data_IF_235735929358
#
_entry.id   IF_235735929358
#
_cell.length_a   1.000
_cell.length_b   1.000
_cell.length_c   1.000
_cell.angle_alpha   90.00
_cell.angle_beta   90.00
_cell.angle_gamma   90.00
#
_symmetry.space_group_name_H-M   'P 1'
#
loop_
_entity.id
_entity.type
_entity.pdbx_description
1 polymer ?
#
# COMPACT_ATOMS: atom_id res chain seq x y z
N UNK A 1 -70.18 -24.75 15.63
CA UNK A 1 -68.98 -25.60 15.40
C UNK A 1 -67.74 -25.17 14.69
N UNK A 2 -66.80 -24.35 15.42
CA UNK A 2 -65.75 -23.84 14.45
C UNK A 2 -64.35 -24.45 14.25
N UNK A 3 -64.23 -25.12 13.14
CA UNK A 3 -62.76 -25.36 13.15
C UNK A 3 -61.45 -24.43 13.34
N UNK A 4 -60.53 -25.24 14.48
CA UNK A 4 -59.22 -24.21 14.57
C UNK A 4 -58.38 -25.18 13.51
N UNK A 5 -57.68 -23.69 12.81
CA UNK A 5 -56.91 -24.65 12.40
C UNK A 5 -55.40 -24.26 12.93
N UNK A 6 -54.80 -25.22 13.13
CA UNK A 6 -53.37 -25.31 13.94
C UNK A 6 -52.12 -24.75 12.58
N UNK A 7 -51.64 -23.43 12.85
CA UNK A 7 -49.97 -23.34 12.10
C UNK A 7 -49.07 -24.14 12.82
N UNK A 8 -48.23 -24.63 11.99
CA UNK A 8 -47.27 -25.63 12.53
C UNK A 8 -46.14 -25.01 12.30
N UNK A 9 -45.51 -24.35 13.38
CA UNK A 9 -44.42 -23.56 13.31
C UNK A 9 -42.61 -24.64 12.74
N UNK A 10 -42.38 -24.95 11.72
CA UNK A 10 -41.29 -25.57 11.81
C UNK A 10 -40.14 -25.26 12.54
N UNK A 11 -39.74 -25.29 13.83
CA UNK A 11 -38.66 -25.22 13.95
C UNK A 11 -37.31 -26.18 13.24
N UNK A 12 -36.99 -25.13 12.61
CA UNK A 12 -35.37 -25.69 12.14
C UNK A 12 -34.68 -26.35 13.18
N UNK A 13 -34.19 -27.13 13.66
CA UNK A 13 -33.46 -28.14 14.40
C UNK A 13 -32.12 -28.28 14.48
N UNK A 14 -31.36 -27.95 16.13
CA UNK A 14 -30.04 -27.50 16.04
C UNK A 14 -29.14 -28.24 15.12
N UNK A 15 -29.14 -29.05 14.03
CA UNK A 15 -28.41 -29.60 13.40
C UNK A 15 -28.51 -28.81 11.85
N UNK A 16 -29.72 -28.36 11.69
CA UNK A 16 -29.51 -27.27 10.40
C UNK A 16 -28.55 -25.75 11.15
N UNK A 17 -28.85 -25.77 12.18
CA UNK A 17 -27.69 -24.13 12.41
C UNK A 17 -26.27 -25.04 13.27
N UNK A 18 -25.72 -26.34 12.88
CA UNK A 18 -24.48 -26.41 13.02
C UNK A 18 -23.89 -26.80 11.68
N UNK A 19 -24.80 -27.23 10.87
CA UNK A 19 -24.78 -27.10 9.21
C UNK A 19 -24.24 -25.83 8.47
N UNK A 20 -24.99 -25.26 8.89
CA UNK A 20 -24.52 -23.39 8.60
C UNK A 20 -23.98 -22.42 8.88
N UNK A 21 -23.44 -23.00 10.19
CA UNK A 21 -22.34 -22.67 11.04
C UNK A 21 -20.95 -23.04 10.56
N UNK A 22 -20.82 -24.83 10.07
CA UNK A 22 -19.91 -25.08 9.43
C UNK A 22 -19.41 -24.63 8.23
N UNK A 23 -20.59 -24.30 7.17
CA UNK A 23 -20.06 -23.97 5.60
C UNK A 23 -19.86 -23.01 5.89
N UNK A 24 -20.25 -21.61 6.93
CA UNK A 24 -19.64 -20.43 6.99
C UNK A 24 -18.26 -20.77 7.89
N UNK A 25 -17.62 -21.42 8.21
CA UNK A 25 -16.60 -21.30 8.48
C UNK A 25 -15.41 -21.86 7.63
N UNK A 26 -16.24 -22.85 6.44
CA UNK A 26 -15.32 -23.11 5.54
C UNK A 26 -15.36 -21.99 4.44
N UNK A 27 -15.94 -21.60 4.15
CA UNK A 27 -16.21 -20.42 3.38
C UNK A 27 -15.17 -19.26 3.79
N UNK A 28 -15.35 -19.01 4.89
CA UNK A 28 -14.18 -17.69 5.54
C UNK A 28 -12.65 -18.08 4.86
N UNK A 29 -12.44 -19.61 5.33
CA UNK A 29 -10.97 -20.14 5.19
C UNK A 29 -10.69 -19.69 4.07
N UNK A 30 -11.51 -20.60 3.28
CA UNK A 30 -11.20 -20.77 2.04
C UNK A 30 -10.86 -19.39 1.10
N UNK A 31 -11.49 -18.12 1.59
CA UNK A 31 -11.38 -16.49 1.50
C UNK A 31 -10.25 -16.58 1.87
N UNK A 32 -9.90 -17.01 2.67
CA UNK A 32 -8.65 -16.44 3.52
C UNK A 32 -7.79 -17.07 2.61
N UNK A 33 -7.00 -18.51 2.54
CA UNK A 33 -6.07 -19.23 1.71
C UNK A 33 -6.49 -18.48 0.02
N UNK A 34 -7.57 -18.20 -0.26
CA UNK A 34 -7.15 -17.43 -1.49
C UNK A 34 -6.20 -16.20 -1.58
N UNK A 35 -6.35 -15.23 -0.34
CA UNK A 35 -6.02 -13.86 -0.54
C UNK A 35 -4.27 -13.91 0.27
N UNK A 36 -4.24 -15.35 0.98
CA UNK A 36 -3.13 -15.55 0.69
C UNK A 36 -1.90 -15.79 -0.11
N UNK A 37 -2.38 -16.70 -1.04
CA UNK A 37 -1.59 -16.64 -2.41
C UNK A 37 -2.34 -15.48 -3.29
N UNK A 38 -2.67 -14.72 -3.21
CA UNK A 38 -2.78 -13.64 -3.81
C UNK A 38 -1.64 -12.63 -3.08
N UNK A 39 -1.69 -12.64 -1.88
CA UNK A 39 -0.38 -11.68 -1.13
C UNK A 39 0.96 -12.18 -2.07
N UNK A 40 1.31 -13.26 -1.61
CA UNK A 40 2.50 -14.33 -1.90
C UNK A 40 2.43 -14.34 -3.35
N UNK A 41 1.43 -14.16 -4.51
CA UNK A 41 2.23 -13.48 -5.79
C UNK A 41 2.20 -12.14 -5.91
N UNK A 42 1.60 -11.48 -5.18
CA UNK A 42 2.00 -9.97 -5.22
C UNK A 42 3.41 -9.38 -4.75
N UNK A 43 3.68 -10.39 -3.48
CA UNK A 43 5.28 -9.94 -2.79
C UNK A 43 6.19 -10.90 -3.97
N UNK A 44 5.99 -12.21 -4.50
CA UNK A 44 7.05 -12.47 -5.46
C UNK A 44 6.75 -11.44 -7.08
N UNK A 45 5.93 -10.99 -7.51
CA UNK A 45 6.17 -10.09 -8.42
C UNK A 45 6.77 -8.70 -8.10
N UNK A 46 6.76 -7.91 -6.88
CA UNK A 46 7.48 -7.30 -6.62
C UNK A 46 9.21 -7.35 -6.55
N UNK A 47 9.42 -8.59 -5.76
CA UNK A 47 11.11 -8.79 -5.89
C UNK A 47 11.14 -9.00 -7.38
N UNK A 48 10.63 -9.84 -8.54
CA UNK A 48 10.88 -10.62 -9.98
C UNK A 48 10.83 -8.98 -10.85
N UNK A 49 10.18 -8.74 -10.38
CA UNK A 49 9.83 -7.12 -11.55
C UNK A 49 10.68 -6.12 -11.39
N UNK A 50 11.24 -6.05 -9.52
CA UNK A 50 12.16 -5.13 -9.40
C UNK A 50 13.89 -5.58 -9.81
N UNK A 51 14.14 -6.90 -10.07
CA UNK A 51 15.13 -7.21 -10.60
C UNK A 51 15.26 -7.28 -11.66
N UNK A 52 14.35 -7.97 -12.54
CA UNK A 52 14.45 -8.35 -14.19
C UNK A 52 13.72 -7.54 -15.07
N UNK A 53 13.04 -6.49 -14.09
CA UNK A 53 11.75 -5.58 -14.93
C UNK A 53 10.52 -6.35 -15.54
N UNK A 54 9.43 -5.39 -15.79
CA UNK A 54 8.19 -6.00 -15.94
C UNK A 54 8.48 -6.87 -17.17
N UNK A 55 8.98 -6.88 -18.54
CA UNK A 55 8.89 -7.53 -19.71
C UNK A 55 9.65 -8.68 -19.77
N UNK A 56 10.48 -9.03 -18.92
CA UNK A 56 11.64 -10.21 -18.38
C UNK A 56 10.74 -11.29 -17.63
N UNK A 57 9.29 -11.09 -17.16
CA UNK A 57 9.41 -11.63 -16.05
C UNK A 57 7.57 -12.37 -16.89
N UNK A 58 7.64 -13.81 -16.97
CA UNK A 58 6.42 -14.48 -17.15
C UNK A 58 5.50 -14.33 -16.09
N UNK A 59 3.98 -15.06 -16.01
CA UNK A 59 3.14 -15.40 -14.93
C UNK A 59 4.02 -16.77 -14.51
N UNK A 60 4.39 -17.64 -15.22
CA UNK A 60 5.50 -19.19 -14.94
C UNK A 60 6.31 -19.27 -13.75
N UNK A 61 7.02 -18.07 -13.74
CA UNK A 61 7.99 -17.33 -13.04
C UNK A 61 7.08 -16.73 -11.75
N UNK A 62 6.11 -16.00 -11.90
CA UNK A 62 5.37 -15.55 -10.77
C UNK A 62 4.82 -16.75 -9.85
N UNK A 63 4.67 -17.52 -10.39
CA UNK A 63 4.19 -18.44 -10.02
C UNK A 63 4.87 -19.71 -9.36
N UNK A 64 5.75 -19.81 -9.80
CA UNK A 64 7.17 -20.33 -9.57
C UNK A 64 7.78 -19.80 -8.50
N UNK A 65 7.97 -18.90 -8.28
CA UNK A 65 8.40 -18.40 -7.01
C UNK A 65 7.73 -18.01 -5.56
N UNK A 66 6.19 -17.52 -6.39
CA UNK A 66 5.29 -17.54 -5.03
C UNK A 66 4.83 -19.55 -4.69
N UNK A 67 5.26 -20.40 -4.90
CA UNK A 67 4.75 -21.78 -5.04
C UNK A 67 3.84 -22.08 -5.06
N UNK A 68 3.44 -21.32 -6.19
CA UNK A 68 1.55 -21.30 -6.60
C UNK A 68 1.97 -22.09 -8.03
N UNK A 69 1.25 -23.28 -8.58
CA UNK A 69 1.25 -23.77 -9.78
C UNK A 69 0.39 -23.17 -10.97
N UNK A 70 1.28 -23.24 -12.05
CA UNK A 70 0.76 -22.34 -13.07
C UNK A 70 -0.95 -21.82 -13.36
N UNK A 71 -1.63 -23.25 -13.63
CA UNK A 71 -3.12 -23.09 -14.05
C UNK A 71 -3.62 -21.94 -12.44
N UNK A 72 -3.34 -22.17 -11.62
CA UNK A 72 -3.51 -21.54 -9.88
C UNK A 72 -3.20 -19.79 -10.56
N UNK A 73 -2.06 -19.60 -10.79
CA UNK A 73 -1.90 -18.07 -11.18
C UNK A 73 -2.99 -17.93 -12.01
N UNK A 74 -3.78 -18.27 -13.09
CA UNK A 74 -4.22 -17.58 -14.55
C UNK A 74 -5.75 -17.72 -13.56
N UNK A 75 -6.16 -18.24 -12.11
CA UNK A 75 -7.36 -17.87 -11.43
C UNK A 75 -7.60 -16.89 -10.83
N UNK A 76 -5.90 -16.33 -10.43
CA UNK A 76 -6.08 -14.95 -9.55
C UNK A 76 -5.85 -13.70 -10.71
N UNK A 77 -5.14 -13.89 -11.98
CA UNK A 77 -4.84 -12.96 -12.76
C UNK A 77 -5.09 -12.96 -13.81
N UNK A 78 -5.57 -12.24 -14.67
CA UNK A 78 -5.83 -12.61 -15.93
C UNK A 78 -4.44 -12.46 -17.06
N UNK A 79 -3.03 -11.80 -16.53
CA UNK A 79 -1.93 -11.50 -17.00
C UNK A 79 -0.88 -10.86 -16.11
N UNK A 80 0.25 -10.72 -16.58
CA UNK A 80 1.24 -9.92 -15.88
C UNK A 80 0.76 -8.92 -15.97
N UNK A 81 0.70 -7.73 -16.41
CA UNK A 81 -0.13 -6.68 -16.40
C UNK A 81 -1.26 -6.64 -15.13
N UNK A 82 -2.08 -7.14 -15.11
CA UNK A 82 -3.02 -7.24 -13.63
C UNK A 82 -2.21 -7.32 -12.71
N UNK A 83 -1.11 -8.53 -12.48
CA UNK A 83 -0.50 -8.36 -11.40
C UNK A 83 0.38 -7.13 -10.91
N UNK A 84 0.57 -6.42 -12.14
CA UNK A 84 1.62 -5.27 -11.77
C UNK A 84 0.10 -4.18 -11.28
N UNK A 85 -0.81 -3.92 -12.39
CA UNK A 85 -1.79 -3.29 -11.33
C UNK A 85 -2.21 -3.60 -10.19
N UNK A 86 -2.50 -5.07 -9.86
CA UNK A 86 -3.13 -4.83 -8.85
C UNK A 86 -2.07 -5.05 -7.63
N UNK A 87 -0.85 -5.00 -7.91
CA UNK A 87 0.38 -4.70 -7.15
C UNK A 87 0.92 -3.02 -6.57
N UNK A 88 0.68 -2.51 -7.37
CA UNK A 88 1.03 -1.02 -7.36
C UNK A 88 -0.84 -0.09 -6.72
N UNK A 89 -1.75 -0.94 -7.14
CA UNK A 89 -3.01 -0.21 -6.66
C UNK A 89 -3.07 -0.82 -4.78
N UNK A 90 -2.54 -2.09 -4.69
CA UNK A 90 -2.92 -2.30 -3.47
C UNK A 90 -1.74 -1.48 -2.23
N UNK A 91 -0.55 -1.48 -3.06
CA UNK A 91 0.10 -0.62 -1.99
C UNK A 91 -0.03 1.07 -2.20
N UNK A 92 -1.10 1.28 -3.22
CA UNK A 92 -1.12 2.96 -3.11
C UNK A 92 -2.87 3.00 -1.97
N UNK A 93 -3.67 1.91 -1.97
CA UNK A 93 -4.73 1.84 -0.73
C UNK A 93 -3.90 1.88 0.32
N UNK A 94 -2.48 1.07 1.11
CA UNK A 94 -2.50 0.90 2.05
C UNK A 94 -1.83 2.10 2.24
N UNK A 95 -0.92 2.65 1.76
CA UNK A 95 -0.27 3.64 2.06
C UNK A 95 -1.74 5.35 2.19
N UNK A 96 -2.25 5.51 1.30
CA UNK A 96 -3.55 6.14 1.78
C UNK A 96 -4.06 5.86 3.30
N UNK A 97 -4.43 4.56 3.02
CA UNK A 97 -5.38 4.65 4.44
C UNK A 97 -4.53 4.30 6.05
N UNK A 98 -2.89 4.18 5.63
CA UNK A 98 -2.61 3.61 6.77
C UNK A 98 -2.11 5.60 7.28
N UNK A 99 -1.78 6.22 5.81
CA UNK A 99 -1.64 7.77 6.51
C UNK A 99 -2.89 8.40 7.21
N UNK A 100 -4.22 7.97 6.54
CA UNK A 100 -5.56 8.54 7.28
C UNK A 100 -5.78 8.02 8.88
N UNK A 101 -5.08 7.21 8.81
CA UNK A 101 -5.32 6.35 10.23
C UNK A 101 -4.27 7.24 11.17
N UNK A 102 -3.42 7.48 10.49
CA UNK A 102 -1.93 8.42 11.56
C UNK A 102 -2.34 9.43 11.52
N UNK A 103 -3.32 10.31 10.97
CA UNK A 103 -3.84 11.73 11.07
C UNK A 103 -4.73 11.29 12.14
N UNK A 104 -5.80 10.44 11.71
CA UNK A 104 -7.06 10.40 12.77
C UNK A 104 -6.67 10.16 13.96
N UNK A 105 -5.64 9.22 14.03
CA UNK A 105 -4.90 9.69 15.65
C UNK A 105 -4.64 10.44 15.88
N UNK A 106 -4.45 11.41 15.85
CA UNK A 106 -3.40 12.40 15.84
C UNK A 106 -3.98 13.76 15.86
N UNK A 107 -3.79 14.94 16.93
CA UNK A 107 -4.65 15.78 17.11
C UNK A 107 -3.33 17.10 16.96
N UNK A 108 -2.20 16.71 17.78
CA UNK A 108 -1.05 17.59 17.08
C UNK A 108 -0.66 17.93 16.04
N UNK A 109 -0.37 18.72 15.09
CA UNK A 109 -0.05 18.82 13.91
C UNK A 109 1.31 18.22 13.75
N UNK A 110 2.42 18.53 14.81
CA UNK A 110 3.74 18.53 14.31
C UNK A 110 4.15 16.99 15.06
N UNK A 111 3.64 15.94 15.62
CA UNK A 111 3.04 15.39 16.29
C UNK A 111 2.84 14.03 15.25
N UNK A 112 1.67 14.70 14.25
CA UNK A 112 0.97 13.99 13.08
C UNK A 112 2.03 13.33 12.37
N UNK A 113 2.51 14.89 11.87
CA UNK A 113 3.49 14.78 10.90
C UNK A 113 4.89 13.83 11.15
N UNK A 114 5.42 13.27 12.13
CA UNK A 114 6.40 12.70 12.53
C UNK A 114 6.16 11.28 12.39
N UNK A 115 4.98 11.00 13.05
CA UNK A 115 3.89 9.65 12.33
C UNK A 115 3.90 9.43 11.21
N UNK A 116 3.16 10.28 10.38
CA UNK A 116 3.55 10.52 8.91
C UNK A 116 4.86 10.19 8.53
N UNK A 117 6.04 11.02 8.37
CA UNK A 117 7.11 10.56 8.41
C UNK A 117 8.20 9.09 8.57
N UNK A 118 7.57 8.77 9.49
CA UNK A 118 7.70 7.45 10.34
C UNK A 118 7.23 6.24 9.41
N UNK A 119 6.27 6.64 9.30
CA UNK A 119 5.11 5.70 8.58
C UNK A 119 5.57 5.35 6.72
N UNK A 120 5.86 6.52 6.53
CA UNK A 120 6.27 6.17 4.81
C UNK A 120 7.79 6.02 5.19
N UNK A 121 8.98 6.68 6.03
CA UNK A 121 10.31 5.78 6.01
C UNK A 121 9.98 4.59 6.61
N UNK A 122 9.12 3.60 7.02
CA UNK A 122 9.34 2.27 7.19
C UNK A 122 8.53 1.10 6.28
N UNK A 123 7.66 1.83 5.59
CA UNK A 123 7.55 1.60 4.15
C UNK A 123 8.35 1.72 3.38
N UNK A 124 8.86 3.13 2.60
CA UNK A 124 10.44 2.41 1.54
C UNK A 124 11.60 1.60 2.36
N UNK A 125 12.08 1.44 3.60
CA UNK A 125 13.10 0.39 3.73
C UNK A 125 12.57 -0.83 3.80
N UNK A 126 10.74 -0.59 4.11
CA UNK A 126 10.10 -2.57 4.08
C UNK A 126 9.73 -3.21 2.81
N UNK A 127 9.32 -2.22 1.70
CA UNK A 127 9.01 -2.31 0.39
C UNK A 127 10.07 -1.75 -0.72
N UNK A 128 11.64 -1.84 -0.75
CA UNK A 128 12.31 -0.91 -2.10
C UNK A 128 11.97 -2.01 -3.19
N UNK A 129 11.86 -2.27 -3.24
CA UNK A 129 11.52 -3.17 -4.54
C UNK A 129 9.60 -2.34 -5.40
N UNK A 130 8.69 -2.41 -4.62
CA UNK A 130 7.86 -1.94 -4.63
C UNK A 130 7.89 0.09 -5.35
N UNK A 131 8.93 0.34 -5.23
CA UNK A 131 9.04 1.48 -5.33
C UNK A 131 10.12 1.42 -6.19
N UNK A 132 11.14 0.76 -7.00
CA UNK A 132 11.56 0.12 -8.31
C UNK A 132 10.51 -0.07 -9.45
N UNK A 133 9.62 -1.12 -9.05
CA UNK A 133 8.71 -1.21 -9.57
C UNK A 133 7.97 0.02 -9.99
N UNK A 134 7.67 0.79 -9.64
CA UNK A 134 6.62 1.90 -9.59
C UNK A 134 7.34 2.78 -10.08
N UNK A 135 8.65 3.12 -9.89
CA UNK A 135 9.72 4.21 -11.27
C UNK A 135 9.98 3.43 -12.18
N UNK A 136 10.26 2.61 -12.67
CA UNK A 136 10.02 1.84 -14.03
C UNK A 136 9.44 1.45 -14.38
N UNK A 137 8.36 0.65 -14.24
CA UNK A 137 7.46 0.12 -14.97
C UNK A 137 6.04 0.28 -14.53
N UNK A 138 5.54 1.53 -14.49
CA UNK A 138 4.69 2.05 -13.91
C UNK A 138 3.68 2.72 -15.42
N UNK A 139 4.81 3.06 -16.73
CA UNK A 139 3.79 2.74 -17.56
C UNK A 139 3.39 1.77 -18.31
N UNK A 140 3.40 0.51 -17.68
CA UNK A 140 3.37 -0.78 -18.19
C UNK A 140 1.61 -0.91 -17.57
N UNK A 141 1.07 -0.33 -16.93
CA UNK A 141 -0.09 0.10 -16.51
C UNK A 141 -1.20 -0.25 -17.25
N UNK A 142 -2.16 -0.89 -17.73
CA UNK A 142 -3.49 -0.12 -18.04
C UNK A 142 -3.98 1.86 -18.04
N UNK A 143 -4.60 2.58 -18.67
CA UNK A 143 -4.48 3.56 -18.73
C UNK A 143 -5.43 3.86 -17.42
N UNK A 144 -6.41 2.48 -17.28
CA UNK A 144 -7.23 3.26 -16.14
C UNK A 144 -6.72 2.54 -14.97
N UNK A 145 -5.54 1.90 -14.77
CA UNK A 145 -4.92 1.37 -13.32
C UNK A 145 -4.06 2.42 -13.17
N UNK A 146 -3.65 3.28 -14.07
CA UNK A 146 -2.36 4.41 -14.44
C UNK A 146 -3.57 5.60 -13.60
N UNK A 147 -4.62 6.17 -14.15
CA UNK A 147 -5.40 7.05 -13.13
C UNK A 147 -6.10 6.69 -11.94
N UNK A 148 -6.06 5.46 -11.48
CA UNK A 148 -6.09 5.00 -10.24
C UNK A 148 -5.33 5.35 -9.23
N UNK A 149 -4.08 4.86 -9.62
CA UNK A 149 -2.80 4.51 -8.89
C UNK A 149 -2.28 6.45 -8.70
N UNK A 150 -2.26 6.86 -9.75
CA UNK A 150 -1.98 8.92 -9.43
C UNK A 150 -3.72 9.64 -8.65
N UNK A 151 -4.84 9.19 -8.70
CA UNK A 151 -5.74 9.23 -7.59
C UNK A 151 -5.33 9.12 -6.22
N UNK A 152 -4.94 7.62 -6.20
CA UNK A 152 -4.69 7.47 -4.75
C UNK A 152 -3.57 8.32 -4.16
N UNK A 153 -2.17 8.31 -5.12
CA UNK A 153 -1.17 8.73 -4.65
C UNK A 153 -1.34 10.56 -4.63
N UNK A 154 -1.97 10.84 -5.37
CA UNK A 154 -2.46 12.80 -5.28
C UNK A 154 -3.46 12.72 -3.91
N UNK A 155 -4.24 11.99 -3.25
CA UNK A 155 -4.62 11.84 -2.18
C UNK A 155 -4.08 11.91 -0.75
N UNK A 156 -2.53 11.01 -1.04
CA UNK A 156 -1.95 10.76 -0.45
C UNK A 156 -0.93 12.17 0.14
N UNK A 157 -0.94 12.50 -1.26
CA UNK A 157 0.34 13.77 -1.43
C UNK A 157 -0.87 14.93 -0.01
N UNK A 158 -1.95 15.16 -0.77
CA UNK A 158 -2.51 16.34 -0.20
C UNK A 158 -3.28 16.12 1.23
N UNK A 159 -3.15 14.63 1.32
CA UNK A 159 -3.40 14.67 3.16
C UNK A 159 -1.81 15.08 4.06
N UNK A 160 -0.45 14.99 3.04
CA UNK A 160 -0.07 15.63 4.16
C UNK A 160 0.10 16.93 4.02
N UNK A 161 -0.20 17.59 2.87
CA UNK A 161 -0.53 19.38 2.94
C UNK A 161 -1.56 19.94 3.75
N UNK A 162 -2.30 18.96 4.24
CA UNK A 162 -3.25 19.56 5.13
C UNK A 162 -2.85 19.31 6.53
N UNK A 163 -1.72 18.41 6.44
CA UNK A 163 -1.04 18.59 8.08
C UNK A 163 0.04 19.81 7.78
N UNK A 164 0.68 19.75 6.97
CA UNK A 164 1.60 20.84 7.11
C UNK A 164 1.09 22.40 6.91
N UNK A 165 -0.07 22.64 6.15
CA UNK A 165 -0.94 23.54 6.20
C UNK A 165 -1.12 23.99 7.92
N UNK A 166 -1.12 23.32 8.55
CA UNK A 166 -1.67 23.59 9.94
C UNK A 166 -0.62 23.93 11.00
N UNK A 167 0.74 23.70 10.16
CA UNK A 167 2.10 23.36 10.64
C UNK A 167 2.51 25.08 10.37
N UNK A 168 2.07 25.61 9.39
CA UNK A 168 2.60 26.97 8.25
C UNK A 168 1.53 27.23 7.76
N UNK A 169 0.71 28.08 8.36
CA UNK A 169 -0.68 28.70 8.30
C UNK A 169 -0.39 29.53 7.42
N UNK A 170 0.39 30.46 6.90
CA UNK A 170 1.04 31.21 6.38
C UNK A 170 1.79 31.20 4.75
N UNK A 171 1.86 29.34 4.96
CA UNK A 171 2.79 29.17 3.47
C UNK A 171 1.84 29.06 2.45
N UNK A 172 2.17 28.84 1.21
CA UNK A 172 0.99 29.05 -0.27
C UNK A 172 0.99 27.08 -0.48
N UNK A 173 0.01 26.50 -0.49
CA UNK A 173 -0.54 25.58 -0.92
C UNK A 173 0.74 24.94 -2.01
N UNK A 174 0.66 25.33 -2.92
CA UNK A 174 2.08 25.03 -3.96
C UNK A 174 3.13 24.87 -3.17
N UNK A 175 3.87 25.33 -2.20
CA UNK A 175 5.25 25.17 -1.43
C UNK A 175 4.48 24.26 -0.91
N UNK A 176 3.95 23.85 -0.10
CA UNK A 176 3.69 22.62 0.75
C UNK A 176 3.47 21.53 -0.20
N UNK A 177 3.14 21.19 -1.25
CA UNK A 177 3.10 20.82 -2.09
C UNK A 177 4.08 20.12 -2.65
N UNK A 178 5.15 21.02 -2.89
CA UNK A 178 6.38 20.82 -3.41
C UNK A 178 7.17 20.39 -1.97
N UNK A 179 7.28 20.45 -0.60
CA UNK A 179 7.73 20.30 0.19
C UNK A 179 7.25 18.52 0.30
N UNK A 180 6.05 18.52 0.46
CA UNK A 180 5.96 16.75 0.32
C UNK A 180 6.11 15.86 -0.78
N UNK A 181 6.33 16.65 -1.98
CA UNK A 181 7.07 16.08 -3.05
C UNK A 181 8.43 15.51 -3.09
N UNK A 182 9.12 16.50 -2.65
CA UNK A 182 10.65 16.60 -2.63
C UNK A 182 10.79 15.51 -1.18
N UNK A 183 10.26 15.87 -0.32
CA UNK A 183 10.52 14.57 0.93
C UNK A 183 9.93 13.06 0.63
N UNK A 184 9.20 12.72 -0.41
CA UNK A 184 8.64 11.98 -0.95
C UNK A 184 10.29 11.31 -1.80
N UNK A 185 11.12 12.14 -2.65
CA UNK A 185 12.05 11.82 -3.32
C UNK A 185 12.67 11.61 -2.12
N UNK A 186 13.16 12.09 -1.06
CA UNK A 186 14.28 12.04 -0.21
C UNK A 186 14.26 10.70 0.08
N UNK A 187 12.77 10.37 0.68
CA UNK A 187 12.50 9.19 1.50
C UNK A 187 12.63 8.03 0.50
N UNK A 188 11.68 7.71 -0.68
CA UNK A 188 11.98 6.78 -2.05
C UNK A 188 13.35 6.78 -2.62
N UNK A 189 14.36 7.62 -1.98
CA UNK A 189 15.42 7.25 -2.69
C UNK A 189 16.22 5.82 -2.31
N UNK A 190 15.81 5.40 -0.97
CA UNK A 190 16.19 4.08 -0.85
C UNK A 190 16.57 2.93 -1.30
N UNK A 191 16.19 2.80 -2.40
CA UNK A 191 16.39 1.66 -3.38
C UNK A 191 17.81 1.71 -3.93
N UNK A 192 17.93 2.82 -4.05
CA UNK A 192 19.26 3.62 -4.77
C UNK A 192 20.22 3.90 -3.55
N UNK A 193 19.89 4.64 -2.42
CA UNK A 193 20.85 5.19 -0.91
C UNK A 193 21.53 3.94 -0.33
N UNK A 194 20.08 2.91 0.54
CA UNK A 194 20.56 2.11 1.23
C UNK A 194 21.57 0.99 0.81
N UNK A 195 22.13 1.09 -0.77
CA UNK A 195 23.13 0.12 -0.84
C UNK A 195 24.48 1.23 -1.72
N UNK A 196 25.29 1.60 -1.02
CA UNK A 196 26.43 1.79 -1.11
C UNK A 196 27.83 1.28 -1.47
N UNK A 197 28.09 1.37 -2.42
CA UNK A 197 29.61 0.19 -2.40
C UNK A 197 29.56 -1.35 -1.86
N UNK A 198 28.68 -1.64 -2.17
CA UNK A 198 28.38 -3.07 -1.76
C UNK A 198 27.97 -3.27 -0.29
N UNK A 199 28.05 -2.36 0.36
CA UNK A 199 27.14 -2.57 1.59
C UNK A 199 26.09 -1.98 2.41
N UNK A 200 25.27 -2.62 2.47
CA UNK A 200 23.92 -2.40 3.13
C UNK A 200 23.72 -1.74 4.27
N UNK A 201 23.27 -0.67 4.34
CA UNK A 201 22.83 0.48 5.78
C UNK A 201 21.86 -0.69 6.25
N UNK A 202 22.30 -1.12 7.27
CA UNK A 202 21.11 -1.69 8.45
C UNK A 202 19.41 -0.62 8.19
N UNK A 203 18.36 -1.13 8.39
CA UNK A 203 16.95 -0.43 8.14
C UNK A 203 16.51 0.48 9.26
N UNK A 204 17.49 -0.20 10.67
CA UNK A 204 17.96 0.27 11.96
C UNK A 204 18.62 1.70 11.72
N UNK A 205 19.75 1.78 10.97
CA UNK A 205 20.40 2.96 11.16
C UNK A 205 19.78 3.91 10.12
N UNK A 206 19.28 3.37 9.27
CA UNK A 206 18.58 4.24 7.90
C UNK A 206 17.84 5.17 8.25
N UNK A 207 16.91 4.78 8.90
CA UNK A 207 14.99 5.36 8.97
C UNK A 207 15.29 6.47 10.22
N UNK A 208 16.33 6.73 10.96
CA UNK A 208 16.34 7.85 12.00
C UNK A 208 17.21 8.54 11.18
N UNK A 209 18.18 8.53 9.83
CA UNK A 209 18.34 9.37 9.19
C UNK A 209 17.70 9.83 8.24
N UNK A 210 16.89 8.85 7.83
CA UNK A 210 15.60 9.64 6.66
C UNK A 210 14.75 10.24 7.37
N UNK A 211 14.47 9.61 8.75
CA UNK A 211 13.35 10.91 9.25
C UNK A 211 13.77 12.09 10.08
N UNK A 212 14.83 12.38 10.26
CA UNK A 212 15.51 13.19 10.74
C UNK A 212 15.59 14.26 9.66
N UNK A 213 16.27 13.67 8.52
CA UNK A 213 16.13 14.44 7.14
C UNK A 213 15.08 14.94 6.79
N UNK A 214 13.71 14.47 6.50
CA UNK A 214 12.55 14.83 5.82
C UNK A 214 11.42 15.20 6.94
N UNK A 215 11.62 15.05 8.26
CA UNK A 215 10.96 16.63 9.55
C UNK A 215 11.99 17.46 9.40
N UNK A 216 13.68 17.65 9.33
CA UNK A 216 13.84 19.31 9.08
C UNK A 216 13.79 19.69 7.89
N UNK A 217 13.48 19.08 6.63
CA UNK A 217 13.14 19.59 5.43
C UNK A 217 11.24 20.04 5.37
N UNK A 218 10.69 19.80 5.84
CA UNK A 218 9.17 19.68 6.09
C UNK A 218 9.11 21.01 7.24
N UNK A 219 9.59 20.63 8.21
CA UNK A 219 9.46 21.81 9.33
C UNK A 219 10.66 23.21 9.54
N UNK A 220 11.37 23.31 8.07
CA UNK A 220 12.51 24.32 8.00
C UNK A 220 11.09 25.76 7.34
N UNK A 221 11.83 27.13 8.03
CA UNK A 221 10.59 28.01 7.58
C UNK A 221 11.10 28.56 6.01
N UNK A 222 10.06 29.08 5.98
CA UNK A 222 10.13 29.56 4.47
C UNK A 222 11.55 30.48 4.05
N UNK A 223 11.66 30.15 2.92
CA UNK A 223 13.12 30.80 2.62
C UNK A 223 12.26 32.36 2.17
N UNK A 224 12.64 33.47 2.63
CA UNK A 224 11.84 34.87 2.68
C UNK A 224 12.92 35.23 1.10
N UNK A 225 12.08 34.74 0.09
CA UNK A 225 12.59 35.65 -1.00
C UNK A 225 12.74 36.76 -0.99
N UNK A 226 14.04 37.47 -0.63
CA UNK A 226 14.14 38.77 -0.80
C UNK A 226 13.25 39.42 -2.28
N UNK A 227 12.72 40.47 -2.29
CA UNK A 227 12.38 40.50 -3.58
C UNK A 227 13.63 41.62 -4.61
#
# INVERSE_FOLDING_TARGET
VPASNGAAAANGGPEAQAAQGTQAAQGTQRSQAKELRRQALLTAAASLFAKNGFNRVSLEDLGAAAGVSGPAVYRHFRGKQAVLGDLLLTVSRELLEGGLRVVAETTDPLAALRRLVAFQVDFALGKPDVIRVQDRDFSNLTEKDQAEVRTLQRNYVELWVEVLARLHPDTDAAELRMRAHATFGLINSTPHSVRSHGRKIAARSAGPVLESMALAALTAEASQASP
#
